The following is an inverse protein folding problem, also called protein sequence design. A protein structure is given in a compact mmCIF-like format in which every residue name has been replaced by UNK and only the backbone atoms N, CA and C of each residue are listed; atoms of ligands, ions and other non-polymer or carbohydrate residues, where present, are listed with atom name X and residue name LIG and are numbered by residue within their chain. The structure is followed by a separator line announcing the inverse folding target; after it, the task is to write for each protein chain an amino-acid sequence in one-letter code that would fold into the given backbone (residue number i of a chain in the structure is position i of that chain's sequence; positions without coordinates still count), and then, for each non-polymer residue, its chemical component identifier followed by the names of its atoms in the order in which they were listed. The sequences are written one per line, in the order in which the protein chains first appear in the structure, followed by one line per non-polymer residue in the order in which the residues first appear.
data_IF_185627362441
#
_entry.id   IF_185627362441
#
_cell.length_a   1.000
_cell.length_b   1.000
_cell.length_c   1.000
_cell.angle_alpha   90.00
_cell.angle_beta   90.00
_cell.angle_gamma   90.00
#
_symmetry.space_group_name_H-M   'P 1'
#
loop_
_entity.id
_entity.type
_entity.pdbx_description
1 polymer ?
#
# COMPACT_ATOMS: atom_id res chain seq x y z
N UNK A 1 7.03 2.52 15.18
CA UNK A 1 8.32 1.95 16.70
C UNK A 1 8.61 1.11 16.25
N UNK A 2 9.84 0.25 15.77
CA UNK A 2 10.27 -0.93 16.01
C UNK A 2 10.59 -1.50 17.10
N UNK A 3 10.46 -2.12 17.98
CA UNK A 3 10.60 -2.55 19.62
C UNK A 3 11.70 -3.66 19.26
N UNK A 4 12.57 -3.21 19.01
CA UNK A 4 14.37 -4.31 18.73
C UNK A 4 14.34 -4.33 20.20
N UNK A 5 14.29 -3.56 21.23
CA UNK A 5 14.63 -3.66 22.63
C UNK A 5 14.49 -5.74 23.44
N UNK A 6 13.94 -6.21 22.44
CA UNK A 6 13.17 -7.78 22.66
C UNK A 6 13.70 -8.62 22.03
N UNK A 7 14.31 -8.55 20.82
CA UNK A 7 14.41 -9.28 19.97
C UNK A 7 13.23 -9.72 18.69
N UNK A 8 11.93 -8.42 19.00
CA UNK A 8 10.86 -8.56 18.58
C UNK A 8 10.67 -7.29 17.41
N UNK A 9 10.68 -8.26 16.31
CA UNK A 9 10.48 -6.79 15.22
C UNK A 9 8.54 -7.24 14.47
N UNK A 10 8.27 -5.91 14.92
CA UNK A 10 6.85 -5.46 14.24
C UNK A 10 7.03 -4.36 13.63
N UNK A 11 5.70 -4.38 12.84
CA UNK A 11 5.39 -3.11 12.03
C UNK A 11 4.30 -2.47 12.93
N UNK A 12 4.45 -1.36 13.62
CA UNK A 12 3.01 -0.38 14.38
C UNK A 12 1.88 -0.46 13.28
N UNK A 13 0.89 -0.07 14.25
CA UNK A 13 -0.34 -0.13 13.14
C UNK A 13 -0.85 0.41 12.30
N UNK A 14 0.16 2.09 12.50
CA UNK A 14 -0.09 3.17 11.35
C UNK A 14 0.91 2.88 10.58
N UNK A 15 1.85 2.38 10.77
CA UNK A 15 3.16 1.83 9.90
C UNK A 15 3.23 1.09 8.42
N UNK A 16 3.47 1.60 7.69
CA UNK A 16 3.57 0.30 6.68
C UNK A 16 4.75 0.20 6.08
N UNK A 17 6.04 0.96 6.01
CA UNK A 17 7.57 0.53 6.33
C UNK A 17 8.37 0.89 7.01
N UNK A 18 9.08 0.60 7.82
CA UNK A 18 10.04 1.00 8.54
C UNK A 18 11.76 0.48 8.12
N UNK A 19 12.44 1.49 8.10
CA UNK A 19 14.09 1.04 8.00
C UNK A 19 14.26 0.96 9.17
N UNK A 20 15.28 0.05 9.65
CA UNK A 20 16.26 -0.44 10.50
C UNK A 20 17.66 -0.32 10.17
N UNK A 21 18.71 0.75 10.85
CA UNK A 21 19.58 0.13 10.22
C UNK A 21 20.66 -0.41 11.05
N UNK A 22 21.34 -1.46 10.11
CA UNK A 22 22.27 -2.33 10.87
C UNK A 22 23.34 -2.17 11.68
N UNK A 23 23.72 -0.62 11.88
CA UNK A 23 24.78 0.22 13.20
C UNK A 23 23.77 -0.13 14.48
N UNK A 24 22.78 0.31 14.29
CA UNK A 24 21.55 -0.36 15.37
C UNK A 24 21.57 -1.64 15.51
N UNK A 25 21.52 -2.61 14.57
CA UNK A 25 21.54 -4.06 14.80
C UNK A 25 22.90 -4.41 15.12
N UNK A 26 23.93 -4.04 14.56
CA UNK A 26 25.32 -4.23 15.67
C UNK A 26 25.85 -4.05 16.67
N UNK A 27 24.88 -2.66 17.57
CA UNK A 27 25.37 -2.81 19.05
C UNK A 27 24.40 -3.42 19.81
N UNK A 28 23.36 -4.02 19.24
CA UNK A 28 22.41 -5.44 19.70
C UNK A 28 23.56 -6.49 19.32
N UNK A 29 23.99 -6.56 18.46
CA UNK A 29 25.01 -7.85 18.16
C UNK A 29 26.44 -8.07 18.45
N UNK A 30 26.84 -7.07 18.21
CA UNK A 30 28.18 -7.12 19.31
C UNK A 30 28.44 -7.43 20.13
N UNK A 31 28.74 -8.78 20.69
CA UNK A 31 28.71 -9.12 21.98
C UNK A 31 30.49 -8.58 22.61
N UNK A 32 30.31 -7.30 23.24
CA UNK A 32 31.19 -7.27 24.29
C UNK A 32 31.19 -8.51 25.48
N UNK A 33 32.75 -9.12 25.87
CA UNK A 33 32.38 -10.55 26.02
C UNK A 33 31.64 -10.74 26.82
N UNK A 34 30.72 -10.12 27.73
CA UNK A 34 29.93 -10.18 28.80
C UNK A 34 28.36 -10.39 28.21
N UNK A 35 28.42 -9.87 26.91
CA UNK A 35 26.99 -10.11 26.50
C UNK A 35 26.60 -11.53 25.49
N UNK A 36 28.10 -11.82 25.54
CA UNK A 36 28.11 -13.13 24.17
C UNK A 36 27.92 -14.48 25.54
N UNK A 37 28.64 -14.17 27.02
CA UNK A 37 28.23 -14.97 27.93
C UNK A 37 26.25 -14.94 28.23
N UNK A 38 25.87 -13.83 28.06
CA UNK A 38 24.48 -13.47 28.81
C UNK A 38 23.87 -13.98 27.86
N UNK A 39 24.27 -13.68 26.37
CA UNK A 39 23.08 -14.76 25.19
C UNK A 39 23.57 -16.10 25.25
N UNK A 40 24.49 -16.78 25.85
CA UNK A 40 24.83 -18.08 26.23
C UNK A 40 23.66 -18.64 27.35
N UNK A 41 23.80 -18.05 28.04
CA UNK A 41 23.01 -17.95 29.18
C UNK A 41 21.41 -17.88 29.00
N UNK A 42 21.14 -16.92 28.16
CA UNK A 42 19.28 -16.47 28.38
C UNK A 42 18.80 -17.39 26.93
N UNK A 43 19.50 -17.93 26.42
CA UNK A 43 19.15 -18.56 25.14
C UNK A 43 18.26 -17.78 23.92
N UNK A 44 18.82 -16.48 24.02
CA UNK A 44 18.30 -15.24 23.20
C UNK A 44 18.92 -14.71 21.95
N UNK A 45 19.11 -16.06 21.19
CA UNK A 45 19.89 -16.11 19.98
C UNK A 45 19.05 -16.01 18.49
N UNK A 46 17.60 -16.06 19.32
CA UNK A 46 16.48 -15.67 17.84
C UNK A 46 15.94 -14.42 17.91
N UNK A 47 15.88 -14.00 16.63
CA UNK A 47 14.78 -12.95 16.16
C UNK A 47 13.38 -13.40 15.76
N UNK A 48 12.48 -13.23 16.24
CA UNK A 48 11.18 -12.71 16.60
C UNK A 48 10.68 -11.99 15.29
N UNK A 49 10.00 -12.07 14.22
CA UNK A 49 9.25 -11.94 13.47
C UNK A 49 7.77 -11.77 13.47
N UNK A 50 7.03 -10.67 13.96
CA UNK A 50 5.67 -10.89 14.43
C UNK A 50 4.97 -11.35 13.19
N UNK A 51 3.71 -12.15 13.38
CA UNK A 51 2.76 -11.98 12.41
C UNK A 51 2.67 -10.86 11.72
N UNK A 52 2.26 -11.08 10.43
CA UNK A 52 1.40 -9.84 9.54
C UNK A 52 3.25 -9.28 9.08
N UNK A 53 4.13 -9.14 9.13
CA UNK A 53 5.60 -9.00 9.43
C UNK A 53 6.18 -9.28 8.72
N UNK A 54 7.09 -8.54 7.59
CA UNK A 54 8.19 -9.44 6.66
C UNK A 54 9.42 -8.46 6.59
N UNK A 55 10.39 -8.51 6.91
CA UNK A 55 11.77 -8.06 7.37
C UNK A 55 12.35 -8.33 5.77
N UNK A 56 12.56 -7.80 5.05
CA UNK A 56 13.50 -7.37 4.12
C UNK A 56 15.34 -7.06 4.44
N UNK A 57 16.23 -7.96 4.35
CA UNK A 57 17.89 -7.45 4.08
C UNK A 57 17.59 -6.74 2.56
N UNK A 58 18.74 -5.33 2.37
CA UNK A 58 18.92 -4.80 1.71
C UNK A 58 20.34 -4.46 1.90
N UNK A 59 21.31 -4.34 0.69
CA UNK A 59 22.77 -4.08 0.88
C UNK A 59 23.16 -3.72 -0.49
N UNK A 60 23.79 -2.20 -0.39
CA UNK A 60 23.86 -1.69 -1.70
C UNK A 60 22.85 -1.30 -2.39
N UNK A 61 21.72 -1.16 -2.17
CA UNK A 61 20.49 -1.08 -2.72
C UNK A 61 19.72 -2.14 -3.45
N UNK A 62 20.22 -3.66 -3.36
CA UNK A 62 19.83 -4.46 -3.92
C UNK A 62 19.35 -5.52 -2.89
N UNK A 63 17.91 -6.32 -3.07
CA UNK A 63 17.71 -7.08 -1.87
C UNK A 63 18.50 -8.40 -2.17
N UNK A 64 19.33 -8.48 -0.69
CA UNK A 64 19.53 -9.88 -0.64
C UNK A 64 18.78 -10.71 0.10
N UNK A 65 17.51 -10.38 0.68
CA UNK A 65 16.81 -11.49 1.03
C UNK A 65 15.53 -11.17 2.38
N UNK A 66 14.81 -11.88 2.48
CA UNK A 66 13.68 -11.69 3.90
C UNK A 66 13.31 -13.12 4.75
N UNK A 67 12.76 -12.21 5.22
CA UNK A 67 12.27 -13.33 6.67
C UNK A 67 11.25 -13.46 6.86
N UNK A 68 9.86 -14.11 6.76
CA UNK A 68 8.97 -14.09 7.36
C UNK A 68 8.53 -14.21 8.57
N UNK A 69 7.19 -13.63 8.92
CA UNK A 69 7.22 -14.11 10.65
C UNK A 69 7.49 -15.32 10.83
N UNK A 70 7.86 -15.42 12.16
CA UNK A 70 8.34 -16.77 12.51
C UNK A 70 9.40 -16.28 13.75
N UNK A 71 10.01 -17.21 14.35
CA UNK A 71 11.53 -17.11 14.98
C UNK A 71 12.58 -17.62 14.20
N UNK A 72 13.72 -16.86 14.08
CA UNK A 72 14.40 -17.00 13.11
C UNK A 72 15.58 -17.12 14.07
N UNK A 73 16.84 -18.04 14.09
CA UNK A 73 17.97 -17.99 14.84
C UNK A 73 18.80 -17.38 14.08
N UNK A 74 19.28 -16.37 15.64
CA UNK A 74 20.51 -14.99 15.15
C UNK A 74 21.31 -15.97 14.23
N UNK A 75 22.34 -17.18 14.48
CA UNK A 75 23.02 -17.96 13.24
C UNK A 75 22.55 -18.21 12.29
N UNK A 76 21.12 -18.55 11.99
CA UNK A 76 20.74 -18.59 10.69
C UNK A 76 20.54 -17.43 9.69
N UNK A 77 20.48 -16.43 10.50
CA UNK A 77 20.11 -15.26 9.55
C UNK A 77 21.77 -14.69 9.48
N UNK A 78 22.17 -14.89 10.32
CA UNK A 78 23.70 -14.37 10.23
C UNK A 78 25.08 -15.40 8.75
N UNK A 79 24.18 -16.47 9.06
CA UNK A 79 24.70 -17.83 8.01
C UNK A 79 24.16 -17.53 6.70
N UNK A 80 22.75 -16.94 6.39
CA UNK A 80 22.12 -16.77 5.19
C UNK A 80 22.58 -15.39 4.75
N UNK A 81 22.42 -14.08 5.63
CA UNK A 81 23.04 -12.75 4.84
C UNK A 81 24.49 -13.04 4.75
N UNK A 82 25.02 -13.86 4.77
CA UNK A 82 26.55 -13.96 4.83
C UNK A 82 27.52 -12.78 5.61
N UNK A 83 26.93 -12.09 6.48
CA UNK A 83 27.01 -11.01 7.11
C UNK A 83 28.70 -10.49 7.55
N UNK A 84 29.36 -11.72 8.03
CA UNK A 84 30.96 -11.84 8.54
C UNK A 84 31.30 -10.19 7.31
N UNK A 85 30.56 -10.58 6.46
CA UNK A 85 30.94 -9.39 5.86
C UNK A 85 30.46 -7.49 5.41
N UNK A 86 29.16 -7.79 5.61
CA UNK A 86 28.29 -6.93 5.53
C UNK A 86 28.25 -5.46 6.50
N UNK A 87 29.02 -4.78 6.07
CA UNK A 87 28.86 -3.24 7.06
C UNK A 87 28.36 -2.54 7.01
N UNK A 88 27.27 -2.55 5.81
CA UNK A 88 26.03 -1.32 5.58
C UNK A 88 24.56 -2.19 4.96
N UNK A 89 24.75 -2.97 5.50
CA UNK A 89 23.20 -3.61 4.88
C UNK A 89 21.86 -2.76 6.03
N UNK A 90 21.19 -2.46 5.24
CA UNK A 90 19.80 -1.90 6.04
C UNK A 90 18.69 -3.15 6.08
N UNK A 91 17.53 -2.81 7.26
CA UNK A 91 16.74 -3.91 7.45
C UNK A 91 15.24 -3.26 6.82
N UNK A 92 14.54 -3.42 6.48
CA UNK A 92 13.02 -2.79 5.93
C UNK A 92 12.11 -3.76 6.26
N UNK A 93 11.37 -3.39 7.27
CA UNK A 93 10.54 -3.94 7.70
C UNK A 93 9.12 -3.50 7.26
N UNK A 94 8.06 -4.48 6.74
CA UNK A 94 6.70 -3.71 6.24
C UNK A 94 6.03 -5.43 6.33
N UNK A 95 4.59 -4.62 6.42
CA UNK A 95 3.50 -5.40 6.41
C UNK A 95 3.83 -7.48 5.03
N UNK A 96 4.01 -7.70 5.88
CA UNK A 96 3.32 -9.14 4.99
C UNK A 96 2.28 -9.31 3.86
N UNK A 97 1.16 -9.17 4.23
CA UNK A 97 0.21 -9.38 3.52
C UNK A 97 -0.44 -8.05 3.06
N UNK A 98 -1.39 -8.50 2.29
CA UNK A 98 -1.93 -7.15 0.82
C UNK A 98 -2.76 -6.35 1.85
N UNK A 99 -2.43 -5.38 1.35
CA UNK A 99 -2.62 -3.93 1.98
C UNK A 99 -3.68 -3.58 1.06
N UNK A 100 -5.27 -3.01 1.69
CA UNK A 100 -6.48 -2.50 1.56
C UNK A 100 -6.36 -1.03 1.70
N UNK A 101 -6.80 -0.29 0.70
CA UNK A 101 -6.92 1.39 0.48
C UNK A 101 -8.27 1.51 0.07
N UNK A 102 -8.77 2.30 0.44
CA UNK A 102 -10.29 2.96 0.06
C UNK A 102 -9.64 4.55 -0.07
N UNK A 103 -10.07 4.86 -1.60
CA UNK A 103 -9.53 5.97 -2.48
C UNK A 103 -10.99 6.79 -2.96
N UNK A 104 -11.58 7.81 -2.35
CA UNK A 104 -12.34 9.02 -3.52
C UNK A 104 -11.85 9.63 -4.00
N UNK A 105 -12.42 9.78 -4.92
CA UNK A 105 -12.02 10.71 -6.54
C UNK A 105 -13.33 11.26 -6.92
N UNK A 106 -13.06 12.83 -6.57
CA UNK A 106 -14.14 13.55 -6.65
C UNK A 106 -13.97 14.48 -7.96
N UNK A 107 -14.79 14.93 -8.74
CA UNK A 107 -15.21 15.98 -9.77
C UNK A 107 -14.22 15.11 -11.12
N UNK A 108 -14.82 13.68 -11.71
CA UNK A 108 -14.07 13.61 -12.69
C UNK A 108 -14.77 13.78 -14.03
N UNK A 109 -14.40 14.45 -15.44
CA UNK A 109 -15.02 14.41 -16.01
C UNK A 109 -15.23 13.50 -16.90
N UNK A 110 -16.36 13.32 -17.78
CA UNK A 110 -16.75 12.02 -18.74
C UNK A 110 -16.26 12.70 -20.29
N UNK A 111 -16.92 11.92 -20.73
CA UNK A 111 -16.68 12.21 -22.08
C UNK A 111 -17.54 13.66 -22.61
N UNK A 112 -18.90 13.99 -22.04
CA UNK A 112 -19.48 14.40 -22.03
C UNK A 112 -19.44 15.98 -20.89
N UNK A 113 -18.41 16.29 -20.44
CA UNK A 113 -17.77 16.92 -19.49
C UNK A 113 -19.35 16.77 -18.48
N UNK A 114 -19.59 16.25 -18.30
CA UNK A 114 -20.61 15.96 -16.77
C UNK A 114 -19.66 15.35 -15.87
N UNK A 115 -19.87 15.90 -14.21
CA UNK A 115 -18.57 15.14 -13.34
C UNK A 115 -19.41 14.05 -12.64
N UNK A 116 -18.49 13.39 -12.10
CA UNK A 116 -18.95 12.08 -11.24
C UNK A 116 -17.91 12.09 -10.58
N UNK A 117 -18.10 11.20 -9.36
CA UNK A 117 -17.14 10.66 -8.27
C UNK A 117 -16.98 8.98 -8.10
N UNK A 118 -15.64 8.96 -7.94
CA UNK A 118 -15.31 7.91 -7.75
C UNK A 118 -14.54 6.84 -6.69
N UNK A 119 -15.36 6.06 -5.85
CA UNK A 119 -14.58 5.02 -5.05
C UNK A 119 -14.02 4.15 -5.41
N UNK A 120 -13.03 3.67 -4.93
CA UNK A 120 -11.94 2.60 -5.54
C UNK A 120 -11.51 2.20 -4.22
N UNK A 121 -12.16 0.57 -3.79
CA UNK A 121 -11.31 -0.13 -2.92
C UNK A 121 -10.19 -1.04 -3.63
N UNK A 122 -8.83 -1.00 -3.58
CA UNK A 122 -7.72 -1.67 -4.42
C UNK A 122 -6.58 -2.45 -3.17
N UNK A 123 -6.02 -3.36 -3.68
CA UNK A 123 -5.17 -4.08 -2.82
C UNK A 123 -3.89 -4.27 -3.02
N UNK A 124 -3.03 -3.78 -2.55
CA UNK A 124 -0.94 -3.69 -2.92
C UNK A 124 -0.50 -4.39 -1.85
N UNK A 125 0.72 -4.87 -2.43
CA UNK A 125 1.52 -5.26 -1.67
C UNK A 125 3.27 -5.01 -2.15
N UNK A 126 4.19 -4.62 -1.24
CA UNK A 126 5.52 -4.86 -1.74
C UNK A 126 5.71 -5.69 -2.67
N UNK A 127 6.55 -5.75 -3.91
CA UNK A 127 7.22 -6.86 -4.72
C UNK A 127 8.58 -6.49 -4.27
N UNK A 128 8.98 -5.46 -4.66
CA UNK A 128 10.11 -4.93 -5.01
C UNK A 128 10.69 -4.01 -4.28
N UNK A 129 11.76 -4.42 -2.70
CA UNK A 129 12.08 -3.37 -1.51
C UNK A 129 13.25 -2.54 -2.39
N UNK A 130 13.81 -3.50 -3.34
CA UNK A 130 14.95 -2.08 -3.94
C UNK A 130 14.26 -0.85 -5.03
N UNK A 131 13.46 -0.70 -5.48
CA UNK A 131 12.61 -0.25 -6.25
C UNK A 131 12.06 0.88 -5.06
N UNK A 132 11.39 -0.05 -4.03
CA UNK A 132 10.20 0.81 -3.03
C UNK A 132 11.40 1.73 -2.09
N UNK A 133 12.70 1.36 -1.89
CA UNK A 133 13.90 2.28 -0.94
C UNK A 133 13.90 3.27 -1.85
N UNK A 134 14.52 2.68 -3.17
CA UNK A 134 15.15 4.26 -4.33
C UNK A 134 14.44 4.80 -4.55
N UNK A 135 12.79 4.75 -4.95
CA UNK A 135 11.82 5.29 -5.37
C UNK A 135 10.99 5.88 -4.46
N UNK A 136 10.56 5.41 -3.47
CA UNK A 136 9.40 5.98 -2.54
C UNK A 136 9.76 6.21 -1.42
N UNK A 137 10.40 5.53 -0.24
CA UNK A 137 10.95 5.51 1.03
C UNK A 137 12.30 6.34 1.03
N UNK A 138 13.05 6.41 0.22
CA UNK A 138 13.98 7.43 -0.33
C UNK A 138 15.17 6.91 0.89
N UNK A 139 15.16 8.58 1.68
CA UNK A 139 15.90 8.94 3.04
C UNK A 139 15.12 8.86 4.35
N UNK A 140 13.85 8.41 4.32
CA UNK A 140 12.78 8.43 5.62
C UNK A 140 12.77 7.12 6.37
N UNK A 141 12.67 7.06 7.70
CA UNK A 141 13.28 5.98 8.43
C UNK A 141 11.61 5.38 8.70
N UNK A 142 10.45 5.85 8.39
CA UNK A 142 8.93 4.96 8.46
C UNK A 142 8.31 5.95 6.93
N UNK A 143 7.19 5.07 6.83
CA UNK A 143 6.27 5.26 5.97
C UNK A 143 5.15 4.72 6.45
N UNK A 144 3.77 5.74 7.04
CA UNK A 144 2.35 5.67 7.29
C UNK A 144 1.89 5.05 6.50
N UNK A 145 0.76 4.50 6.64
CA UNK A 145 -0.49 4.00 5.22
C UNK A 145 -0.94 5.64 4.98
N UNK A 146 -1.02 6.45 5.46
CA UNK A 146 -1.71 7.99 4.85
C UNK A 146 -0.23 8.04 3.65
N UNK A 147 0.98 8.52 4.43
CA UNK A 147 1.41 8.34 3.31
C UNK A 147 1.77 7.79 1.82
N UNK A 148 1.48 6.61 1.65
CA UNK A 148 1.03 5.22 1.17
C UNK A 148 0.21 5.82 0.22
N UNK A 149 -1.34 5.95 1.04
CA UNK A 149 -2.47 6.92 0.68
C UNK A 149 -2.08 8.05 -0.66
N UNK A 150 -1.80 9.50 -0.02
CA UNK A 150 -1.50 10.55 -0.40
C UNK A 150 -0.81 9.87 -1.69
N UNK A 151 0.18 9.50 -1.60
CA UNK A 151 1.29 9.16 -3.14
C UNK A 151 0.49 8.67 -4.12
N UNK A 152 -0.76 7.68 -3.56
CA UNK A 152 -1.28 6.37 -4.53
C UNK A 152 -2.12 6.96 -5.35
N UNK A 153 -2.99 8.62 -4.45
CA UNK A 153 -4.09 8.77 -5.04
C UNK A 153 -4.03 9.94 -6.65
N UNK A 154 -2.64 10.91 -6.84
CA UNK A 154 -2.18 10.75 -7.95
C UNK A 154 -2.38 9.63 -9.18
N UNK A 155 -1.97 8.81 -8.65
CA UNK A 155 -1.40 7.42 -10.12
C UNK A 155 -2.51 6.91 -10.30
N UNK A 156 -3.93 6.77 -9.08
CA UNK A 156 -5.41 6.23 -9.22
C UNK A 156 -5.61 6.88 -9.72
N UNK A 157 -6.25 8.22 -9.43
CA UNK A 157 -7.15 9.46 -10.11
C UNK A 157 -6.57 9.61 -11.73
N UNK A 158 -5.24 9.49 -12.65
CA UNK A 158 -5.13 9.50 -13.93
C UNK A 158 -5.02 8.66 -14.48
N UNK A 159 -4.97 7.05 -13.83
CA UNK A 159 -5.92 6.04 -14.46
C UNK A 159 -7.15 5.72 -14.28
N UNK A 160 -8.07 5.85 -13.82
CA UNK A 160 -9.66 6.28 -12.98
C UNK A 160 -10.25 7.48 -14.34
N UNK A 161 -9.33 8.94 -14.44
CA UNK A 161 -10.16 10.12 -15.30
C UNK A 161 -9.82 9.17 -16.88
N UNK A 162 -8.62 8.70 -17.23
CA UNK A 162 -8.85 8.53 -18.90
C UNK A 162 -9.69 6.86 -18.88
N UNK A 163 -9.56 6.38 -18.00
CA UNK A 163 -11.08 5.43 -18.21
C UNK A 163 -12.53 6.23 -18.41
N UNK A 164 -12.83 7.07 -16.99
CA UNK A 164 -13.91 7.38 -17.18
C UNK A 164 -14.13 8.59 -18.12
N UNK A 165 -12.86 9.22 -19.02
CA UNK A 165 -13.48 10.55 -20.14
C UNK A 165 -13.50 9.75 -21.40
N UNK A 166 -13.68 8.24 -21.02
CA UNK A 166 -13.97 7.75 -22.38
C UNK A 166 -15.09 7.20 -22.33
N UNK A 167 -16.31 7.05 -21.66
CA UNK A 167 -17.58 6.80 -21.41
C UNK A 167 -18.20 7.82 -21.30
N UNK A 168 -19.44 7.57 -22.39
CA UNK A 168 -20.71 8.61 -21.74
C UNK A 168 -21.37 8.27 -20.15
N UNK A 169 -21.98 9.26 -20.18
CA UNK A 169 -22.42 9.30 -18.46
C UNK A 169 -23.55 8.12 -18.18
N UNK A 170 -24.50 8.53 -18.90
CA UNK A 170 -25.66 7.40 -18.61
C UNK A 170 -24.96 5.61 -18.89
N UNK A 171 -23.88 5.53 -19.39
CA UNK A 171 -23.09 4.09 -19.71
C UNK A 171 -22.66 3.57 -18.27
N UNK A 172 -22.31 4.70 -17.17
CA UNK A 172 -21.58 4.59 -16.38
C UNK A 172 -22.49 4.27 -15.09
N UNK A 173 -24.01 3.89 -15.52
CA UNK A 173 -24.66 3.76 -14.91
C UNK A 173 -24.59 1.79 -14.55
N UNK A 174 -24.68 1.60 -15.67
CA UNK A 174 -24.70 0.04 -15.76
C UNK A 174 -23.75 -0.80 -15.45
N UNK A 175 -23.80 -1.65 -14.46
CA UNK A 175 -22.93 -2.89 -13.60
C UNK A 175 -21.72 -3.23 -14.98
N UNK A 176 -21.91 -3.31 -15.95
CA UNK A 176 -21.34 -3.68 -17.10
C UNK A 176 -20.28 -3.11 -17.09
N UNK A 177 -20.23 -1.78 -17.61
CA UNK A 177 -19.28 -0.15 -17.25
C UNK A 177 -18.74 -0.54 -16.34
N UNK A 178 -19.08 -0.68 -14.87
CA UNK A 178 -18.07 -0.44 -13.47
C UNK A 178 -17.43 -1.50 -14.09
N UNK A 179 -17.41 -3.13 -14.67
CA UNK A 179 -16.71 -4.05 -14.64
C UNK A 179 -15.91 -3.82 -15.74
N UNK A 180 -16.15 -3.13 -17.55
CA UNK A 180 -14.56 -2.84 -17.99
C UNK A 180 -14.10 -1.62 -17.56
N UNK A 181 -14.70 -0.99 -17.01
CA UNK A 181 -13.64 0.37 -15.84
C UNK A 181 -12.28 -0.39 -15.16
N UNK A 182 -13.08 -1.35 -14.30
CA UNK A 182 -12.59 -2.10 -13.05
C UNK A 182 -11.19 -2.55 -14.10
N UNK A 183 -11.55 -3.63 -15.18
CA UNK A 183 -10.37 -3.87 -16.15
C UNK A 183 -9.32 -3.55 -16.78
N UNK A 184 -10.12 -2.10 -17.42
CA UNK A 184 -9.61 -1.15 -17.79
C UNK A 184 -8.67 -0.61 -16.74
N UNK A 185 -8.70 0.04 -15.57
CA UNK A 185 -7.82 0.20 -15.00
C UNK A 185 -6.96 -0.26 -13.93
N UNK A 186 -7.44 -1.76 -14.10
CA UNK A 186 -6.17 -3.46 -13.44
C UNK A 186 -4.96 -3.02 -14.65
N UNK A 187 -5.73 -3.53 -15.83
CA UNK A 187 -4.42 -3.20 -16.84
C UNK A 187 -4.01 -1.96 -17.09
N UNK A 188 -3.72 -0.91 -16.25
CA UNK A 188 -3.16 0.65 -16.44
C UNK A 188 -2.38 0.37 -14.85
N UNK A 189 -2.54 0.23 -13.55
CA UNK A 189 -1.91 0.60 -12.43
C UNK A 189 -0.96 -0.10 -12.40
N UNK A 190 -1.17 -1.44 -12.73
CA UNK A 190 -0.01 -2.50 -12.39
C UNK A 190 1.88 -1.74 -12.90
N UNK A 191 1.72 -1.55 -13.92
CA UNK A 191 3.09 -0.18 -14.62
C UNK A 191 3.07 0.77 -14.02
N UNK A 192 2.19 1.28 -13.53
CA UNK A 192 2.70 2.71 -12.87
C UNK A 192 3.33 2.03 -11.43
N UNK A 193 2.42 1.70 -10.72
CA UNK A 193 2.91 1.21 -9.11
C UNK A 193 3.96 0.65 -9.15
N UNK A 194 4.46 -0.64 -10.39
CA UNK A 194 6.16 -1.12 -10.52
C UNK A 194 7.02 -0.37 -10.13
N UNK A 195 7.14 1.08 -10.92
CA UNK A 195 8.21 1.63 -10.74
C UNK A 195 8.68 2.45 -9.78
N UNK A 196 7.56 2.24 -8.47
CA UNK A 196 7.84 2.57 -6.88
C UNK A 196 8.54 1.00 -5.92
N UNK A 197 7.94 -0.44 -6.60
CA UNK A 197 8.66 -1.35 -6.25
C UNK A 197 7.17 -2.30 -5.66
N UNK A 198 5.70 -1.45 -5.80
CA UNK A 198 4.21 -2.34 -5.68
C UNK A 198 4.14 -3.21 -6.42
N UNK A 199 3.61 -4.43 -5.49
CA UNK A 199 2.54 -5.12 -6.72
C UNK A 199 1.12 -4.46 -6.30
N UNK A 200 0.14 -4.27 -7.77
CA UNK A 200 -1.15 -4.18 -7.43
C UNK A 200 -1.90 -5.53 -7.73
N UNK A 201 -2.65 -5.99 -6.70
CA UNK A 201 -3.38 -7.13 -6.43
C UNK A 201 -4.65 -7.07 -6.98
N UNK A 202 -5.34 -6.49 -6.85
CA UNK A 202 -6.63 -6.37 -7.49
C UNK A 202 -7.20 -4.95 -6.96
N UNK A 203 -8.18 -4.95 -7.84
CA UNK A 203 -9.56 -3.65 -7.26
C UNK A 203 -10.92 -4.89 -6.82
N UNK A 204 -11.07 -4.33 -5.66
CA UNK A 204 -12.42 -4.80 -4.44
C UNK A 204 -13.52 -4.21 -4.75
N UNK A 205 -13.67 -3.01 -4.96
CA UNK A 205 -14.90 -2.69 -5.27
C UNK A 205 -14.74 -1.10 -6.06
N UNK A 206 -15.65 -0.47 -7.34
CA UNK A 206 -15.32 -0.16 -7.81
C UNK A 206 -16.89 0.59 -7.60
N UNK A 207 -17.33 1.91 -7.49
CA UNK A 207 -18.56 2.64 -7.66
C UNK A 207 -18.12 4.05 -8.00
N UNK A 208 -19.54 4.45 -9.00
CA UNK A 208 -19.18 5.84 -9.51
C UNK A 208 -20.73 6.07 -9.11
N UNK A 209 -20.52 7.04 -8.83
CA UNK A 209 -21.88 8.60 -8.45
C UNK A 209 -21.38 10.02 -8.53
N UNK A 210 -22.66 10.23 -9.15
CA UNK A 210 -22.83 11.65 -9.47
C UNK A 210 -23.93 12.24 -8.78
N UNK A 211 -23.18 13.05 -7.58
CA UNK A 211 -23.88 13.94 -7.22
C UNK A 211 -25.07 15.15 -7.75
N UNK A 212 -24.42 15.92 -8.62
CA UNK A 212 -25.25 16.65 -9.31
C UNK A 212 -26.28 16.28 -10.43
N UNK A 213 -26.73 14.55 -10.43
CA UNK A 213 -27.45 14.14 -11.08
C UNK A 213 -28.78 13.79 -10.33
N UNK A 214 -28.67 13.17 -9.33
CA UNK A 214 -29.29 13.06 -8.09
C UNK A 214 -30.24 14.37 -7.79
N UNK A 215 -29.32 15.73 -7.64
CA UNK A 215 -30.26 16.76 -7.11
C UNK A 215 -31.13 17.23 -8.43
N UNK A 216 -30.81 16.88 -9.96
CA UNK A 216 -31.34 17.01 -11.02
C UNK A 216 -32.83 16.18 -11.52
N UNK A 217 -32.14 15.11 -10.71
CA UNK A 217 -33.47 13.77 -11.24
C UNK A 217 -34.54 14.47 -10.18
N UNK A 218 -34.06 14.68 -8.75
CA UNK A 218 -35.19 14.95 -7.63
C UNK A 218 -36.22 16.15 -8.29
N UNK A 219 -35.08 17.25 -9.00
CA UNK A 219 -35.66 18.46 -9.31
C UNK A 219 -36.70 18.33 -10.59
N UNK A 220 -36.49 17.36 -11.23
CA UNK A 220 -37.16 16.89 -12.70
C UNK A 220 -38.82 16.11 -11.98
N UNK A 221 -38.19 15.34 -11.41
CA UNK A 221 -39.30 14.75 -10.47
C UNK A 221 -40.45 15.62 -9.84
N UNK A 222 -39.77 16.48 -9.35
CA UNK A 222 -40.77 17.23 -8.38
C UNK A 222 -41.73 17.72 -9.32
N UNK A 223 -40.74 18.81 -10.61
CA UNK A 223 -42.12 19.45 -11.33
C UNK A 223 -42.58 18.47 -11.97
N UNK A 224 -42.51 16.76 -12.30
CA UNK A 224 -43.56 16.53 -13.39
C UNK A 224 -44.81 16.16 -12.24
N UNK A 225 -44.65 15.57 -10.78
CA UNK A 225 -45.43 15.59 -9.84
C UNK A 225 -46.27 16.94 -9.60
N UNK A 226 -45.91 17.87 -9.63
CA UNK A 226 -46.81 19.41 -10.12
C UNK A 226 -47.52 19.86 -11.16
N UNK A 227 -46.94 19.67 -12.21
CA UNK A 227 -47.33 20.02 -13.82
C UNK A 227 -48.64 18.33 -13.61
N UNK A 228 -48.46 16.87 -12.89
CA UNK A 228 -49.49 16.47 -13.00
C UNK A 228 -50.69 16.52 -12.17
N UNK A 229 -50.49 17.56 -10.83
CA UNK A 229 -51.47 18.06 -10.17
C UNK A 229 -51.97 19.18 -10.57
N UNK A 230 -51.80 19.94 -11.59
CA UNK A 230 -52.25 21.36 -12.05
C UNK A 230 -52.91 20.70 -13.31
N UNK A 231 -52.83 19.72 -14.20
CA UNK A 231 -53.83 19.30 -14.98
C UNK A 231 -54.93 17.80 -14.28
N UNK A 232 -55.01 17.73 -13.48
CA UNK A 232 -56.11 17.29 -12.48
C UNK A 232 -56.75 18.08 -11.63
N UNK A 233 -56.47 19.32 -11.62
CA UNK A 233 -57.67 20.61 -11.11
C UNK A 233 -57.94 21.24 -12.19
#
# INVERSE_FOLDING_TARGET
MVDVKNNRWVVSEDVFASRVMLPDLAKVFEPNGFFKWMLKKTGAESIVIEPGTVAYFVEEGEAVGHLPAGTHTMKSVLEWLKVWKIKQATVILTRGEDQHFDIDLYDIPTREDLYVDAEIRLSIQIRDVALFLDNYMGVQSEISFENIRENLIPLITQSVQQAIRMQFFDDLKSGQMVETLSNTISEQLPVRMRRYGFNFIQIQALSVSSHGLDELNAKRNQIALTEQHVQDN
#
